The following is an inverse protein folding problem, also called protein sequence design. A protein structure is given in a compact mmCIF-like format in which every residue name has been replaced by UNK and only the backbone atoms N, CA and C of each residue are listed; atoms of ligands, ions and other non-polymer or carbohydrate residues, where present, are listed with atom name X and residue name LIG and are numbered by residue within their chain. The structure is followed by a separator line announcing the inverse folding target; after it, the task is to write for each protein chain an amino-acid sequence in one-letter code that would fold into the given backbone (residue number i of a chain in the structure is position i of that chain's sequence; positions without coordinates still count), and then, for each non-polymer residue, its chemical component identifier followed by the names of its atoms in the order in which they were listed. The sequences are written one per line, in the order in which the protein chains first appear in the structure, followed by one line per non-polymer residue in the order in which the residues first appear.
data_IF_408443125215
#
_entry.id   IF_408443125215
#
_cell.length_a   1.000
_cell.length_b   1.000
_cell.length_c   1.000
_cell.angle_alpha   90.00
_cell.angle_beta   90.00
_cell.angle_gamma   90.00
#
_symmetry.space_group_name_H-M   'P 1'
#
loop_
_entity.id
_entity.type
_entity.pdbx_description
1 polymer ?
#
# COMPACT_ATOMS: atom_id res chain seq x y z
N UNK A 1 -12.98 0.50 -12.88
CA UNK A 1 -12.81 -0.51 -11.39
C UNK A 1 -11.67 0.29 -10.00
N UNK A 2 -12.91 0.81 -9.37
CA UNK A 2 -11.89 1.92 -8.23
C UNK A 2 -11.52 0.94 -7.41
N UNK A 3 -10.08 0.86 -7.08
CA UNK A 3 -9.32 0.11 -6.15
C UNK A 3 -9.77 1.09 -5.12
N UNK A 4 -10.03 0.35 -3.72
CA UNK A 4 -10.72 0.66 -2.29
C UNK A 4 -8.81 1.06 -1.55
N UNK A 5 -8.23 2.29 -1.55
CA UNK A 5 -7.09 2.82 -0.99
C UNK A 5 -6.87 2.38 0.36
N UNK A 6 -8.02 2.21 1.11
CA UNK A 6 -7.98 1.34 2.64
C UNK A 6 -7.80 -0.05 2.56
N UNK A 7 -7.95 -0.67 1.35
CA UNK A 7 -7.84 -2.27 1.15
C UNK A 7 -6.63 -2.36 0.91
N UNK A 8 -5.48 -1.46 -0.14
CA UNK A 8 -4.37 -1.68 0.02
C UNK A 8 -3.25 -1.37 1.30
N UNK A 9 -4.08 -0.40 1.68
CA UNK A 9 -2.48 0.32 2.99
C UNK A 9 -3.17 -0.42 4.11
N UNK A 10 -4.15 -1.78 3.90
CA UNK A 10 -4.02 -2.37 5.31
C UNK A 10 -3.08 -3.45 4.74
N UNK A 11 -3.12 -3.70 3.79
CA UNK A 11 -2.82 -5.37 2.73
C UNK A 11 -0.85 -5.08 3.12
N UNK A 12 -0.85 -3.62 2.57
CA UNK A 12 0.71 -3.69 2.72
C UNK A 12 1.04 -3.46 4.14
N UNK A 13 0.55 -2.49 5.20
CA UNK A 13 0.44 -2.86 6.73
C UNK A 13 0.93 -4.19 7.76
N UNK A 14 -0.55 -4.87 6.99
CA UNK A 14 0.27 -7.25 6.95
C UNK A 14 0.99 -7.84 6.37
N UNK A 15 1.88 -6.93 5.81
CA UNK A 15 3.02 -7.54 4.77
C UNK A 15 4.21 -8.48 5.85
N UNK A 16 4.32 -9.47 6.30
CA UNK A 16 5.12 -9.88 7.18
C UNK A 16 6.55 -9.36 6.90
N UNK A 17 7.25 -8.49 7.48
CA UNK A 17 8.98 -8.42 6.84
C UNK A 17 9.15 -6.80 6.05
N UNK A 18 8.57 -6.05 6.52
CA UNK A 18 8.75 -4.48 6.41
C UNK A 18 9.55 -4.45 4.69
N UNK A 19 9.63 -5.30 3.67
CA UNK A 19 10.33 -5.15 2.78
C UNK A 19 9.57 -4.90 1.67
N UNK A 20 9.91 -3.51 1.04
CA UNK A 20 10.65 -3.15 -0.42
C UNK A 20 9.28 -4.17 -1.33
N UNK A 21 8.59 -3.99 -1.68
CA UNK A 21 7.57 -4.54 -2.31
C UNK A 21 7.36 -3.35 -4.02
N UNK A 22 7.82 -4.26 -4.89
CA UNK A 22 6.64 -2.77 -6.22
C UNK A 22 5.41 -3.58 -6.23
N UNK A 23 4.96 -2.12 -6.79
CA UNK A 23 3.36 -2.31 -7.40
C UNK A 23 3.02 -3.89 -8.14
N UNK A 24 3.86 -4.24 -8.82
CA UNK A 24 3.24 -5.41 -9.62
C UNK A 24 3.82 -6.64 -8.83
N UNK A 25 4.61 -6.92 -7.45
CA UNK A 25 4.78 -8.02 -6.77
C UNK A 25 3.05 -7.95 -5.83
N UNK A 26 3.23 -6.59 -5.58
CA UNK A 26 1.77 -6.52 -4.65
C UNK A 26 0.46 -7.01 -5.57
N UNK A 27 0.22 -6.45 -6.89
CA UNK A 27 -0.78 -7.43 -7.41
C UNK A 27 -0.56 -8.23 -7.81
N UNK A 28 0.50 -8.98 -7.91
CA UNK A 28 0.17 -10.62 -8.28
C UNK A 28 -0.21 -10.89 -6.76
N UNK A 29 0.40 -10.78 -5.84
CA UNK A 29 0.48 -11.71 -4.49
C UNK A 29 -1.07 -11.48 -4.11
N UNK A 30 -1.86 -10.13 -4.39
CA UNK A 30 -3.49 -10.30 -4.01
C UNK A 30 -4.46 -10.05 -5.47
N UNK A 31 -4.07 -10.73 -6.42
CA UNK A 31 -4.70 -10.59 -7.44
C UNK A 31 -5.61 -9.45 -7.51
N UNK A 32 -4.55 -8.50 -7.78
CA UNK A 32 -5.17 -6.43 -8.34
C UNK A 32 -4.87 -6.53 -9.56
N UNK A 33 -5.30 -5.73 -9.89
CA UNK A 33 -4.97 -4.66 -11.33
C UNK A 33 -3.87 -3.89 -11.22
N UNK A 34 -2.72 -4.23 -11.55
CA UNK A 34 -1.14 -3.67 -11.43
C UNK A 34 -1.64 -1.84 -11.50
N UNK A 35 -2.22 -1.06 -12.34
CA UNK A 35 -2.27 -0.09 -12.57
C UNK A 35 -3.16 0.39 -11.62
N UNK A 36 -3.99 0.03 -10.97
CA UNK A 36 -5.09 0.27 -9.78
C UNK A 36 -4.02 0.54 -8.92
N UNK A 37 -3.09 -0.75 -8.59
CA UNK A 37 -2.39 -0.39 -7.02
C UNK A 37 -1.45 0.30 -7.08
N UNK A 38 -0.64 0.54 -8.63
CA UNK A 38 0.08 1.99 -9.07
C UNK A 38 -0.18 2.80 -8.59
N UNK A 39 -1.68 3.58 -9.05
CA UNK A 39 -2.15 4.96 -8.62
C UNK A 39 -2.64 4.59 -7.17
N UNK A 40 -3.00 3.92 -6.58
CA UNK A 40 -3.87 3.54 -4.52
C UNK A 40 -2.34 3.89 -3.96
N UNK A 41 -1.24 3.13 -4.38
CA UNK A 41 0.44 3.82 -3.78
C UNK A 41 0.36 5.36 -4.28
N UNK A 42 0.61 5.76 -4.90
CA UNK A 42 0.70 6.63 -5.45
C UNK A 42 0.15 8.01 -4.56
N UNK A 43 -1.09 7.37 -4.20
CA UNK A 43 -2.38 8.60 -3.49
C UNK A 43 -2.10 8.23 -1.88
N UNK A 44 -2.04 7.00 -1.66
CA UNK A 44 -1.27 6.72 -0.30
C UNK A 44 0.20 7.72 0.04
N UNK A 45 1.04 7.24 -0.87
CA UNK A 45 2.26 8.03 -0.72
C UNK A 45 2.09 9.54 -0.53
N UNK A 46 1.18 10.32 -1.56
CA UNK A 46 1.11 11.62 -1.74
C UNK A 46 0.31 12.07 -0.23
N UNK A 47 -0.37 11.27 0.44
CA UNK A 47 -1.09 11.42 2.20
C UNK A 47 0.01 10.99 3.44
N UNK A 48 1.13 10.58 2.60
CA UNK A 48 2.00 10.57 3.57
C UNK A 48 2.07 9.20 4.24
N UNK A 49 0.96 8.31 4.44
CA UNK A 49 0.72 6.59 4.74
C UNK A 49 1.63 5.48 4.11
N UNK A 50 2.24 5.59 3.29
CA UNK A 50 3.49 4.90 2.69
C UNK A 50 4.83 5.74 2.13
N UNK A 51 5.77 5.33 2.39
CA UNK A 51 6.98 5.80 2.06
C UNK A 51 7.25 5.13 0.52
N UNK A 52 7.68 5.73 -0.35
CA UNK A 52 7.73 4.57 -1.60
C UNK A 52 9.36 5.43 -1.98
N UNK A 53 10.34 4.34 -2.51
CA UNK A 53 11.56 4.93 -3.20
C UNK A 53 11.38 5.37 -4.24
N UNK A 54 12.66 6.64 -4.47
CA UNK A 54 12.38 7.17 -5.87
C UNK A 54 12.90 6.32 -6.78
N UNK A 55 13.82 4.95 -6.42
CA UNK A 55 14.25 3.92 -7.62
C UNK A 55 13.16 3.54 -7.93
N UNK A 56 12.62 3.99 -9.17
CA UNK A 56 11.87 2.23 -9.85
C UNK A 56 12.71 1.68 -10.50
N UNK A 57 12.41 0.18 -9.70
CA UNK A 57 12.44 -0.91 -10.08
C UNK A 57 11.82 -0.64 -11.46
N UNK A 58 12.50 -1.85 -12.05
CA UNK A 58 11.62 -2.36 -13.05
C UNK A 58 10.05 -3.14 -12.80
N UNK A 59 8.81 -2.29 -13.20
CA UNK A 59 7.70 -2.37 -12.79
C UNK A 59 7.65 -1.01 -11.82
N UNK A 60 7.67 -0.09 -11.62
CA UNK A 60 7.01 1.17 -11.00
C UNK A 60 8.06 1.34 -9.42
N UNK A 61 7.02 2.30 -8.80
CA UNK A 61 7.25 2.68 -7.38
C UNK A 61 8.05 1.50 -6.35
N UNK A 62 8.59 1.53 -5.56
CA UNK A 62 8.35 0.46 -4.51
C UNK A 62 8.49 0.78 -3.10
N UNK A 63 7.88 0.53 -2.57
CA UNK A 63 6.92 0.20 -1.46
C UNK A 63 8.23 0.52 -0.43
N UNK A 64 8.57 0.80 0.51
CA UNK A 64 9.53 0.97 1.30
C UNK A 64 8.87 0.83 2.79
N UNK A 65 7.68 1.10 2.76
CA UNK A 65 6.96 0.63 3.83
C UNK A 65 6.08 1.41 4.18
N UNK A 66 4.79 0.97 5.14
CA UNK A 66 3.81 2.16 5.78
C UNK A 66 4.08 2.86 6.81
N UNK A 67 4.34 4.14 6.75
CA UNK A 67 4.26 5.31 8.04
C UNK A 67 3.85 5.32 9.08
N UNK A 68 4.14 5.99 10.48
CA UNK A 68 3.95 5.51 11.51
C UNK A 68 1.71 5.90 11.57
N UNK A 69 1.80 7.18 10.31
CA UNK A 69 0.50 7.84 10.07
C UNK A 69 -0.45 6.91 9.13
N UNK A 70 0.19 6.17 8.52
CA UNK A 70 -0.44 5.39 7.50
C UNK A 70 -0.65 3.89 8.82
N UNK A 71 0.44 3.51 9.72
CA UNK A 71 -0.61 2.56 10.59
C UNK A 71 -1.15 2.74 11.33
N UNK A 72 -1.43 4.09 11.99
CA UNK A 72 -2.45 4.80 12.67
C UNK A 72 -3.94 4.89 12.12
N UNK A 73 -3.43 4.98 11.01
CA UNK A 73 -5.41 5.07 9.80
C UNK A 73 -5.45 3.21 10.14
N UNK A 74 -4.92 2.50 9.53
CA UNK A 74 -5.35 1.29 9.68
C UNK A 74 -5.61 0.84 11.11
N UNK A 75 -4.55 1.15 12.05
CA UNK A 75 -6.01 0.89 13.41
C UNK A 75 -6.80 1.42 13.78
N UNK A 76 -6.99 2.81 13.65
CA UNK A 76 -8.33 3.05 13.69
C UNK A 76 -9.61 3.02 12.81
N UNK A 77 -8.88 2.75 11.30
CA UNK A 77 -10.60 1.77 10.65
C UNK A 77 -10.45 0.31 11.02
N UNK A 78 -9.23 -0.34 11.29
CA UNK A 78 -9.58 -1.56 11.65
C UNK A 78 -10.44 -1.90 12.83
N UNK A 79 -10.80 -0.85 13.98
CA UNK A 79 -11.37 -0.78 14.92
C UNK A 79 -12.97 -0.62 14.74
N UNK A 80 -13.06 0.42 13.50
CA UNK A 80 -14.48 0.99 13.43
C UNK A 80 -15.71 -0.45 12.48
N UNK A 81 -15.05 -1.15 11.65
CA UNK A 81 -15.53 -2.50 10.97
C UNK A 81 -15.83 -3.55 12.18
N UNK A 82 -15.41 -3.37 13.06
CA UNK A 82 -15.88 -4.40 14.47
C UNK A 82 -16.81 -4.46 14.92
N UNK A 83 -17.34 -2.92 14.81
CA UNK A 83 -18.42 -2.86 15.64
C UNK A 83 -19.79 -2.59 14.60
#
# INVERSE_FOLDING_TARGET
MLIDTGRVLRVIAEMPGGQQASAAMFASAYAMDESAVAEAVTELAAHGYVDLSPVACEGGPMILGVTPRGRAWVHTHHQQQRH
#
